data_IF_433691685725
#
_entry.id   IF_433691685725
#
_cell.length_a   1.000
_cell.length_b   1.000
_cell.length_c   1.000
_cell.angle_alpha   90.00
_cell.angle_beta   90.00
_cell.angle_gamma   90.00
#
_symmetry.space_group_name_H-M   'P 1'
#
loop_
_entity.id
_entity.type
_entity.pdbx_description
1 polymer ?
#
# COMPACT_ATOMS: atom_id res chain seq x y z
N UNK A 1 4.83 -37.32 -3.41
CA UNK A 1 4.72 -36.82 -2.11
C UNK A 1 3.43 -35.57 -2.73
N UNK A 2 2.33 -35.80 -1.72
CA UNK A 2 1.30 -34.84 -2.52
C UNK A 2 1.46 -33.61 -2.16
N UNK A 3 0.81 -32.98 -3.31
CA UNK A 3 0.80 -31.92 -3.25
C UNK A 3 0.23 -31.17 -1.88
N UNK A 4 0.79 -29.97 -1.05
CA UNK A 4 -0.50 -29.19 -0.47
C UNK A 4 -0.17 -28.00 -0.95
N UNK A 5 -1.49 -27.85 -1.69
CA UNK A 5 -2.47 -26.64 -2.36
C UNK A 5 -2.19 -25.78 -1.33
N UNK A 6 -1.43 -24.25 -2.16
CA UNK A 6 -1.20 -23.73 -1.19
C UNK A 6 -2.18 -22.34 -1.13
N UNK A 7 -3.34 -22.60 -0.19
CA UNK A 7 -4.32 -21.86 0.34
C UNK A 7 -3.61 -20.60 0.53
N UNK A 8 -4.33 -19.95 -0.59
CA UNK A 8 -4.02 -18.25 -1.00
C UNK A 8 -4.74 -17.97 0.10
N UNK A 9 -4.55 -17.73 1.69
CA UNK A 9 -5.80 -17.15 2.58
C UNK A 9 -5.04 -15.46 2.09
N UNK A 10 -6.32 -15.33 1.18
CA UNK A 10 -6.39 -13.62 1.00
C UNK A 10 -7.10 -13.46 2.33
N UNK A 11 -6.59 -12.94 3.23
CA UNK A 11 -6.91 -12.85 4.41
C UNK A 11 -6.97 -10.92 4.12
N UNK A 12 -8.39 -10.80 3.21
CA UNK A 12 -8.89 -9.51 3.09
C UNK A 12 -9.54 -9.90 4.71
N UNK A 13 -8.32 -9.66 5.44
CA UNK A 13 -8.58 -9.25 7.38
C UNK A 13 -8.94 -7.61 7.36
N UNK A 14 -9.87 -7.30 6.53
CA UNK A 14 -10.70 -6.55 6.69
C UNK A 14 -12.29 -6.49 5.95
N UNK A 15 -12.82 -6.65 7.65
CA UNK A 15 -14.10 -5.64 7.55
C UNK A 15 -13.93 -4.07 7.19
N UNK A 16 -14.22 -3.90 5.97
CA UNK A 16 -13.80 -2.47 5.48
C UNK A 16 -13.84 -1.59 6.38
N UNK A 17 -13.21 -0.73 6.73
CA UNK A 17 -13.94 0.83 7.50
C UNK A 17 -15.29 0.83 7.35
N UNK A 18 -15.84 0.76 6.33
CA UNK A 18 -16.88 1.53 5.66
C UNK A 18 -17.99 0.02 6.64
N UNK A 19 -18.01 -1.16 6.26
CA UNK A 19 -18.69 -2.00 7.36
C UNK A 19 -18.57 -1.90 8.74
N UNK A 20 -18.01 -1.52 9.03
CA UNK A 20 -17.63 -1.18 10.83
C UNK A 20 -18.43 -0.19 10.91
N UNK A 21 -17.96 1.03 10.42
CA UNK A 21 -18.38 2.43 10.12
C UNK A 21 -20.28 2.26 9.95
N UNK A 22 -20.67 1.54 8.73
CA UNK A 22 -22.29 1.54 8.91
C UNK A 22 -22.67 1.00 10.35
N UNK A 23 -22.24 0.20 10.76
CA UNK A 23 -22.77 -1.07 11.66
C UNK A 23 -22.87 -0.28 12.84
N UNK A 24 -21.81 1.09 13.38
CA UNK A 24 -21.83 1.52 14.38
C UNK A 24 -21.88 3.43 13.96
N UNK A 25 -22.29 3.57 13.37
CA UNK A 25 -22.44 5.30 12.94
C UNK A 25 -24.26 5.25 12.86
N UNK A 26 -25.15 4.76 13.67
CA UNK A 26 -25.81 5.90 13.43
C UNK A 26 -26.55 7.06 13.79
N UNK A 27 -25.29 7.91 13.38
CA UNK A 27 -24.50 9.23 13.74
C UNK A 27 -25.88 10.31 13.41
N UNK A 28 -26.89 10.14 12.40
CA UNK A 28 -27.61 11.36 11.69
C UNK A 28 -29.52 11.32 11.96
N UNK A 29 -29.64 11.02 12.95
CA UNK A 29 -31.15 11.43 13.36
C UNK A 29 -30.77 13.20 13.47
N UNK A 30 -31.26 13.68 12.57
CA UNK A 30 -31.62 14.87 12.16
C UNK A 30 -32.71 15.67 13.12
N UNK A 31 -31.81 16.38 14.57
CA UNK A 31 -32.66 17.00 15.90
C UNK A 31 -33.16 18.28 15.12
N UNK A 32 -34.73 18.23 15.07
CA UNK A 32 -34.88 19.91 14.55
C UNK A 32 -34.59 21.10 15.33
N UNK A 33 -33.97 22.10 15.15
CA UNK A 33 -34.05 22.99 16.17
C UNK A 33 -34.97 23.33 17.30
N UNK A 34 -34.68 23.53 18.69
CA UNK A 34 -35.61 23.94 19.70
C UNK A 34 -36.48 25.39 18.99
N UNK A 35 -37.60 25.19 19.01
CA UNK A 35 -37.95 26.63 18.55
C UNK A 35 -37.94 28.01 19.29
N UNK A 36 -37.12 27.43 20.64
CA UNK A 36 -36.97 28.58 21.96
C UNK A 36 -35.67 29.11 21.67
N UNK A 37 -34.71 28.61 20.54
CA UNK A 37 -33.19 28.75 20.53
C UNK A 37 -33.61 30.61 20.38
N UNK A 38 -32.21 31.37 20.61
CA UNK A 38 -31.85 32.81 20.16
C UNK A 38 -31.37 33.21 18.84
N UNK A 39 -31.90 32.05 18.56
CA UNK A 39 -31.65 32.64 16.66
C UNK A 39 -32.81 32.18 15.63
N UNK A 40 -34.10 31.70 16.14
CA UNK A 40 -34.77 31.14 16.09
C UNK A 40 -35.54 32.42 16.34
N UNK A 41 -35.41 33.43 17.47
CA UNK A 41 -36.26 34.80 17.65
C UNK A 41 -35.97 35.54 16.64
N UNK A 42 -34.88 35.37 15.97
CA UNK A 42 -34.84 36.33 14.99
C UNK A 42 -35.71 36.55 13.68
N UNK A 43 -36.05 37.93 13.13
CA UNK A 43 -37.63 38.14 12.37
C UNK A 43 -36.39 38.34 11.18
N UNK A 44 -35.81 38.31 10.48
CA UNK A 44 -35.23 38.41 9.08
C UNK A 44 -34.46 36.82 8.65
N UNK A 45 -34.54 36.35 9.74
CA UNK A 45 -33.82 34.69 9.07
C UNK A 45 -35.10 33.81 8.97
N UNK A 46 -35.33 33.08 7.96
CA UNK A 46 -36.35 32.06 7.37
C UNK A 46 -36.53 30.97 8.27
N UNK A 47 -37.16 30.79 8.80
CA UNK A 47 -37.15 29.50 9.95
C UNK A 47 -36.90 28.23 9.64
N UNK A 48 -36.81 27.96 8.47
CA UNK A 48 -36.51 26.65 7.28
C UNK A 48 -35.15 26.55 7.30
N UNK A 49 -34.26 28.17 7.21
CA UNK A 49 -32.68 28.41 6.90
C UNK A 49 -31.77 27.98 8.23
N UNK A 50 -32.83 28.52 8.98
CA UNK A 50 -32.26 28.73 10.47
C UNK A 50 -32.28 27.28 11.11
N UNK A 51 -33.06 26.40 11.07
CA UNK A 51 -33.51 25.09 11.20
C UNK A 51 -32.73 23.89 10.69
N UNK A 52 -31.90 24.23 9.20
CA UNK A 52 -30.91 23.69 8.22
C UNK A 52 -30.41 23.88 8.99
N UNK A 53 -29.25 24.85 9.01
CA UNK A 53 -28.07 25.18 9.82
C UNK A 53 -27.77 25.25 10.97
N UNK A 54 -28.49 25.17 11.71
CA UNK A 54 -28.19 25.31 13.44
C UNK A 54 -28.77 24.25 13.93
N UNK A 55 -29.39 23.12 13.66
CA UNK A 55 -29.93 22.11 14.12
C UNK A 55 -29.04 21.88 15.10
N UNK A 56 -29.62 20.43 16.04
CA UNK A 56 -29.01 20.13 17.19
C UNK A 56 -28.12 18.93 16.73
N UNK A 57 -26.61 18.46 16.77
CA UNK A 57 -26.15 17.54 16.51
C UNK A 57 -26.31 16.67 17.81
N UNK A 58 -26.31 14.95 17.33
CA UNK A 58 -26.38 13.70 18.07
C UNK A 58 -24.84 14.19 19.01
N UNK A 59 -24.76 13.33 20.26
CA UNK A 59 -23.56 13.19 20.40
C UNK A 59 -22.50 11.83 19.88
N UNK A 60 -21.39 12.41 19.67
CA UNK A 60 -20.34 11.89 19.13
C UNK A 60 -19.95 10.28 20.26
N UNK A 61 -19.64 8.99 19.60
CA UNK A 61 -19.47 8.37 20.61
C UNK A 61 -18.02 8.10 21.60
N UNK A 62 -18.22 7.82 22.51
CA UNK A 62 -16.86 8.19 23.76
C UNK A 62 -15.65 7.79 23.15
N UNK A 63 -15.43 6.53 22.40
CA UNK A 63 -14.39 5.89 21.84
C UNK A 63 -14.22 6.13 20.33
N UNK A 64 -15.02 7.39 19.97
CA UNK A 64 -14.70 8.17 18.38
C UNK A 64 -12.97 8.65 18.50
N UNK A 65 -12.33 8.39 17.47
CA UNK A 65 -11.02 8.94 17.99
C UNK A 65 -11.00 10.14 17.05
N UNK A 66 -10.21 11.11 17.46
CA UNK A 66 -10.76 12.30 17.26
C UNK A 66 -9.19 13.00 16.05
N UNK A 67 -9.56 14.01 15.02
CA UNK A 67 -9.02 14.31 14.23
C UNK A 67 -7.64 14.94 14.91
N UNK A 68 -6.68 14.91 14.61
CA UNK A 68 -5.00 15.65 15.06
C UNK A 68 -3.87 15.34 15.11
N UNK A 69 -3.22 16.18 14.33
CA UNK A 69 -1.87 15.94 13.72
C UNK A 69 -0.88 16.12 14.62
N UNK A 70 0.30 15.81 13.97
CA UNK A 70 1.27 15.75 14.67
C UNK A 70 1.44 17.02 15.21
N UNK A 71 2.01 17.09 16.66
CA UNK A 71 2.28 18.51 17.35
C UNK A 71 4.26 18.86 17.60
N UNK A 72 4.21 19.65 16.59
CA UNK A 72 5.90 20.04 16.59
C UNK A 72 6.38 20.86 17.69
N UNK A 73 5.65 21.45 18.62
CA UNK A 73 6.08 21.57 19.85
C UNK A 73 6.37 20.99 21.52
N UNK A 74 5.18 19.84 21.26
CA UNK A 74 5.53 18.66 21.95
C UNK A 74 6.13 17.72 22.30
N UNK A 75 7.21 17.30 21.33
CA UNK A 75 8.21 16.15 21.09
C UNK A 75 9.16 15.97 22.26
N UNK A 76 8.43 14.76 23.05
CA UNK A 76 9.79 14.22 23.86
C UNK A 76 10.90 13.98 23.12
N UNK A 77 12.28 14.15 23.45
CA UNK A 77 13.44 13.88 22.61
C UNK A 77 14.26 12.61 23.02
N UNK A 78 13.30 11.28 23.06
CA UNK A 78 13.45 10.22 22.96
C UNK A 78 13.21 9.17 21.61
N UNK A 79 12.49 9.77 21.18
CA UNK A 79 11.57 8.98 19.87
C UNK A 79 12.01 9.81 18.34
N UNK A 80 12.14 9.35 17.57
CA UNK A 80 12.38 9.79 16.15
C UNK A 80 11.37 10.76 15.71
N UNK A 81 11.72 12.03 15.43
CA UNK A 81 10.04 13.29 15.11
C UNK A 81 9.54 12.56 13.96
N UNK A 82 10.51 12.17 12.71
CA UNK A 82 9.79 11.31 11.71
C UNK A 82 8.64 9.95 11.89
N UNK A 83 9.07 9.32 12.96
CA UNK A 83 8.62 8.29 13.91
C UNK A 83 7.09 8.78 14.27
N UNK A 84 6.84 10.11 14.91
CA UNK A 84 5.08 10.71 15.69
C UNK A 84 5.09 11.07 14.39
N UNK A 85 5.42 11.99 13.55
CA UNK A 85 4.91 12.32 12.03
C UNK A 85 3.94 11.34 11.68
N UNK A 86 4.41 10.07 11.00
CA UNK A 86 3.92 8.97 10.50
C UNK A 86 2.60 8.07 11.71
N UNK A 87 3.23 8.42 12.71
CA UNK A 87 2.16 7.83 13.65
C UNK A 87 0.99 8.49 14.05
N UNK A 88 1.08 9.83 13.81
CA UNK A 88 -0.14 10.77 13.63
C UNK A 88 -1.07 10.65 12.45
N UNK A 89 -0.35 9.97 11.51
CA UNK A 89 -0.86 9.90 10.55
C UNK A 89 -2.23 9.28 10.29
N UNK A 90 -2.77 7.84 11.35
CA UNK A 90 -3.98 7.28 11.72
C UNK A 90 -4.91 8.73 12.32
N UNK A 91 -4.79 9.42 12.97
CA UNK A 91 -6.02 10.75 13.63
C UNK A 91 -5.84 12.11 12.11
N UNK A 92 -4.75 12.10 11.21
CA UNK A 92 -4.76 13.09 10.28
C UNK A 92 -5.85 13.71 9.58
N UNK A 93 -6.37 12.32 9.22
CA UNK A 93 -7.20 12.69 8.48
C UNK A 93 -6.97 12.12 6.59
N UNK A 94 -8.01 11.98 5.57
CA UNK A 94 -7.86 11.81 4.36
C UNK A 94 -6.57 10.75 4.17
N UNK A 95 -5.84 10.86 3.37
CA UNK A 95 -4.71 10.12 2.47
C UNK A 95 -3.77 9.78 3.94
N UNK A 96 -3.65 10.20 4.42
CA UNK A 96 -2.91 10.19 5.65
C UNK A 96 -3.62 9.16 6.68
N UNK A 97 -5.16 9.22 6.68
CA UNK A 97 -5.05 7.92 7.45
C UNK A 97 -4.74 6.82 6.68
N UNK A 98 -4.93 6.59 5.59
CA UNK A 98 -5.34 5.58 4.43
C UNK A 98 -3.46 5.31 4.66
N UNK A 99 -2.44 5.66 5.00
CA UNK A 99 -0.86 5.57 5.07
C UNK A 99 -0.83 4.93 6.36
N UNK A 100 -1.40 5.11 7.35
CA UNK A 100 -1.56 5.22 8.53
C UNK A 100 -1.95 3.28 8.74
N UNK A 101 -3.24 3.14 8.40
CA UNK A 101 -3.59 2.10 8.16
C UNK A 101 -3.07 1.02 7.21
N UNK A 102 -2.77 1.46 6.33
CA UNK A 102 -1.80 0.67 5.29
C UNK A 102 -0.07 -0.07 6.49
N UNK A 103 0.11 1.08 7.07
CA UNK A 103 1.33 0.55 7.88
C UNK A 103 0.95 -0.42 8.93
N UNK A 104 -0.45 -0.19 9.49
CA UNK A 104 -0.82 -1.63 10.41
C UNK A 104 -1.21 -2.77 10.27
N UNK A 105 -1.75 -2.56 8.71
CA UNK A 105 -2.08 -3.96 7.82
C UNK A 105 -0.60 -4.69 7.36
N UNK A 106 0.16 -3.62 7.19
CA UNK A 106 1.51 -4.91 7.15
C UNK A 106 2.34 -5.11 8.05
N UNK A 107 2.15 -4.58 9.50
CA UNK A 107 2.52 -4.81 11.18
C UNK A 107 1.54 -5.89 11.38
N UNK A 108 0.10 -6.09 10.87
CA UNK A 108 -0.77 -7.02 11.20
C UNK A 108 -0.01 -8.37 10.24
N UNK A 109 0.13 -8.37 8.93
CA UNK A 109 0.39 -9.30 8.20
C UNK A 109 2.24 -9.77 8.41
N UNK A 110 2.79 -9.19 9.13
CA UNK A 110 4.31 -10.17 9.35
C UNK A 110 3.76 -11.03 10.98
N UNK A 111 3.04 -9.96 11.62
CA UNK A 111 3.03 -10.95 13.04
C UNK A 111 2.11 -11.82 13.08
N UNK A 112 1.25 -11.90 11.75
CA UNK A 112 -0.69 -13.13 11.97
C UNK A 112 0.60 -14.09 11.97
N UNK A 113 0.19 -15.26 12.54
CA UNK A 113 0.25 -16.51 12.54
C UNK A 113 -1.16 -17.42 12.28
N UNK A 114 -1.25 -18.76 11.61
CA UNK A 114 -2.42 -19.50 11.40
C UNK A 114 -3.25 -19.93 13.21
N UNK A 115 -2.15 -19.93 13.67
CA UNK A 115 -2.99 -20.07 15.86
C UNK A 115 -3.35 -18.98 15.71
N UNK A 116 -3.62 -17.56 14.96
CA UNK A 116 -4.33 -16.44 15.42
C UNK A 116 -6.17 -16.45 14.96
N UNK A 117 -5.85 -17.69 14.20
CA UNK A 117 -7.68 -17.33 13.42
C UNK A 117 -8.29 -19.34 14.22
N UNK A 118 -9.28 -19.37 14.86
CA UNK A 118 -9.94 -20.35 14.89
C UNK A 118 -9.93 -21.41 14.20
N UNK A 119 -9.51 -22.68 14.71
CA UNK A 119 -10.16 -23.80 13.79
C UNK A 119 -11.59 -24.05 13.31
N UNK A 120 -11.73 -24.58 12.14
CA UNK A 120 -12.88 -24.89 11.70
C UNK A 120 -13.15 -26.58 11.50
N UNK A 121 -14.28 -26.91 11.46
CA UNK A 121 -14.67 -28.38 11.03
C UNK A 121 -14.58 -28.40 9.66
N UNK A 122 -13.81 -28.98 8.91
CA UNK A 122 -13.39 -29.40 7.66
C UNK A 122 -11.55 -28.62 7.16
N UNK A 123 -11.02 -27.78 8.17
CA UNK A 123 -9.50 -27.72 8.11
C UNK A 123 -9.00 -28.81 7.89
N UNK A 124 -7.42 -29.43 7.11
CA UNK A 124 -7.05 -30.71 7.50
C UNK A 124 -6.39 -30.73 8.64
N UNK A 125 -6.88 -32.02 9.28
CA UNK A 125 -6.34 -32.59 10.35
C UNK A 125 -4.91 -32.12 10.85
N UNK A 126 -3.97 -32.36 10.22
CA UNK A 126 -2.67 -32.39 10.67
C UNK A 126 -2.51 -30.46 10.76
N UNK A 127 -3.05 -30.15 10.40
CA UNK A 127 -2.78 -28.41 10.94
C UNK A 127 -3.48 -28.14 12.24
N UNK A 128 -4.34 -29.27 12.43
CA UNK A 128 -4.69 -28.98 14.19
C UNK A 128 -4.10 -28.67 15.43
N UNK A 129 -2.60 -29.79 15.48
CA UNK A 129 -2.11 -28.99 16.46
C UNK A 129 -1.72 -27.55 16.76
N UNK A 130 -1.34 -26.70 17.75
CA UNK A 130 -1.38 -25.29 18.10
C UNK A 130 0.90 -25.01 17.72
N UNK A 131 1.31 -26.06 17.97
CA UNK A 131 2.38 -26.08 17.76
C UNK A 131 3.30 -25.92 16.01
N UNK A 132 2.38 -26.74 15.17
CA UNK A 132 2.12 -25.94 13.54
C UNK A 132 1.68 -25.01 13.52
N UNK A 133 0.65 -24.44 13.83
CA UNK A 133 -0.41 -23.53 13.66
C UNK A 133 0.87 -21.95 13.52
N UNK A 134 1.32 -22.49 15.10
CA UNK A 134 2.26 -21.00 15.56
C UNK A 134 3.44 -20.73 14.37
N UNK A 135 3.87 -21.89 13.59
CA UNK A 135 4.89 -21.75 12.83
C UNK A 135 4.56 -21.28 11.46
N UNK A 136 2.93 -21.14 11.50
CA UNK A 136 2.60 -20.62 9.72
C UNK A 136 2.50 -19.15 9.80
N UNK A 137 3.47 -18.53 8.98
CA UNK A 137 3.13 -17.43 8.92
C UNK A 137 2.42 -17.02 7.77
N UNK A 138 1.73 -15.45 7.53
CA UNK A 138 1.44 -15.20 6.36
C UNK A 138 2.07 -15.31 4.93
N UNK A 139 1.43 -16.03 3.91
CA UNK A 139 1.94 -15.43 2.76
C UNK A 139 1.81 -14.34 1.86
N UNK A 140 3.61 -13.62 1.98
CA UNK A 140 3.14 -12.03 1.61
C UNK A 140 3.50 -12.23 -0.09
N UNK A 141 2.69 -11.54 -0.58
CA UNK A 141 2.78 -11.37 -1.94
C UNK A 141 2.82 -9.96 -2.42
N UNK A 142 3.82 -9.62 -2.92
CA UNK A 142 4.41 -8.07 -3.53
C UNK A 142 4.47 -7.84 -5.08
N UNK A 143 3.02 -6.87 -5.11
CA UNK A 143 2.99 -7.30 -7.29
C UNK A 143 3.14 -5.12 -7.06
N UNK A 144 4.45 -4.97 -7.96
CA UNK A 144 4.52 -3.59 -8.33
C UNK A 144 4.36 -3.57 -9.89
N UNK A 145 4.33 -2.48 -9.98
CA UNK A 145 4.38 -1.80 -11.72
C UNK A 145 6.02 -1.99 -12.31
N UNK A 146 6.43 -2.16 -13.75
CA UNK A 146 7.65 -1.82 -13.89
C UNK A 146 7.97 -0.41 -13.70
N UNK A 147 7.62 0.60 -13.81
CA UNK A 147 7.85 1.83 -13.36
C UNK A 147 8.93 2.43 -11.87
N UNK A 148 8.11 1.33 -10.99
CA UNK A 148 9.07 1.43 -9.45
C UNK A 148 9.84 0.59 -9.63
N UNK A 149 10.42 -0.58 -10.63
CA UNK A 149 12.04 -0.82 -10.82
C UNK A 149 12.75 0.57 -11.51
N UNK A 150 12.39 1.08 -12.66
CA UNK A 150 12.56 2.58 -13.17
C UNK A 150 12.63 3.54 -12.34
N UNK A 151 12.75 3.69 -10.85
CA UNK A 151 12.62 4.88 -9.76
C UNK A 151 13.47 4.16 -9.00
N UNK A 152 13.56 4.92 -8.47
CA UNK A 152 14.76 4.25 -7.02
C UNK A 152 14.07 3.58 -5.90
N UNK A 153 12.92 3.15 -5.94
CA UNK A 153 11.46 2.18 -4.89
C UNK A 153 12.73 0.85 -4.98
N UNK A 154 13.23 0.55 -6.40
CA UNK A 154 14.01 -0.77 -7.20
C UNK A 154 14.64 -0.85 -5.58
N UNK A 155 15.44 0.10 -5.06
CA UNK A 155 16.63 -0.26 -3.86
C UNK A 155 15.37 -0.65 -2.23
N UNK A 156 14.08 -0.49 -2.12
CA UNK A 156 13.49 -0.89 -1.16
C UNK A 156 13.20 -2.35 -1.34
N UNK A 157 12.29 -2.23 -2.71
CA UNK A 157 11.93 -3.72 -3.43
C UNK A 157 13.31 -5.23 -2.84
N UNK A 158 14.41 -4.30 -3.82
CA UNK A 158 15.70 -4.99 -3.77
C UNK A 158 15.65 -5.36 -2.11
N UNK A 159 15.70 -4.56 -0.91
CA UNK A 159 15.87 -4.69 0.31
C UNK A 159 14.71 -5.86 1.00
N UNK A 160 13.38 -6.13 0.64
CA UNK A 160 12.54 -6.71 1.09
C UNK A 160 12.45 -7.96 0.08
N UNK A 161 13.28 -8.42 -0.45
CA UNK A 161 13.10 -9.32 -1.29
C UNK A 161 14.31 -9.92 -1.07
N UNK A 162 15.77 -9.46 -0.74
CA UNK A 162 16.68 -10.05 0.00
C UNK A 162 16.92 -10.58 1.27
N UNK A 163 15.95 -9.91 1.79
CA UNK A 163 15.71 -10.24 3.79
C UNK A 163 14.18 -11.33 3.88
N UNK A 164 13.93 -11.58 3.35
CA UNK A 164 12.98 -12.76 2.51
C UNK A 164 11.50 -11.69 3.53
N UNK A 165 11.28 -10.67 3.15
CA UNK A 165 10.41 -10.17 3.87
C UNK A 165 9.06 -10.09 2.62
N UNK A 166 9.23 -10.98 1.88
CA UNK A 166 8.24 -11.35 0.54
C UNK A 166 8.33 -12.53 0.57
N UNK A 167 7.59 -13.62 -0.03
CA UNK A 167 7.54 -14.88 -0.49
C UNK A 167 7.21 -14.85 -1.67
N UNK A 168 6.34 -14.30 -2.32
CA UNK A 168 6.04 -14.53 -3.65
C UNK A 168 6.19 -12.82 -4.57
N UNK A 169 6.91 -12.84 -5.86
CA UNK A 169 6.89 -11.06 -6.55
C UNK A 169 6.13 -11.43 -7.92
N UNK A 170 5.23 -10.40 -7.93
CA UNK A 170 4.43 -9.96 -9.49
C UNK A 170 4.79 -8.69 -10.16
N UNK A 171 5.23 -9.03 -11.09
CA UNK A 171 6.08 -7.84 -11.84
C UNK A 171 5.30 -8.25 -13.15
N UNK A 172 5.70 -6.70 -14.15
CA UNK A 172 5.63 -6.96 -15.64
C UNK A 172 6.63 -6.76 -16.41
N UNK A 173 7.53 -7.26 -17.71
CA UNK A 173 8.72 -7.83 -18.42
C UNK A 173 9.33 -6.40 -17.97
N UNK A 174 9.04 -5.40 -17.76
CA UNK A 174 9.86 -3.94 -17.49
C UNK A 174 10.43 -3.63 -16.16
N UNK A 175 9.55 -4.89 -15.15
CA UNK A 175 9.76 -5.08 -13.66
C UNK A 175 11.54 -5.67 -13.67
N UNK A 176 11.59 -6.85 -14.63
CA UNK A 176 12.92 -7.48 -14.54
C UNK A 176 13.68 -7.03 -15.45
N UNK A 177 13.42 -6.60 -16.77
CA UNK A 177 14.77 -6.21 -17.53
C UNK A 177 14.93 -5.06 -17.01
N UNK A 178 14.64 -4.11 -16.59
CA UNK A 178 15.36 -2.68 -15.93
C UNK A 178 16.15 -3.07 -14.23
N UNK A 179 16.05 -4.11 -13.74
CA UNK A 179 16.60 -4.35 -12.86
C UNK A 179 17.97 -5.00 -12.71
N UNK A 180 17.81 -5.65 -14.17
CA UNK A 180 19.08 -6.02 -14.95
C UNK A 180 19.91 -4.96 -15.37
N UNK A 181 19.21 -4.18 -16.71
CA UNK A 181 19.51 -2.97 -16.99
C UNK A 181 20.85 -2.01 -16.18
N UNK A 182 20.40 -2.02 -14.66
CA UNK A 182 20.69 -1.24 -13.28
C UNK A 182 22.08 -1.78 -12.89
N UNK A 183 22.46 -3.20 -13.02
CA UNK A 183 23.40 -3.72 -12.85
C UNK A 183 24.20 -2.95 -13.42
N UNK A 184 24.49 -2.45 -14.80
CA UNK A 184 25.07 -2.57 -16.08
C UNK A 184 25.26 -0.66 -16.45
N UNK A 185 24.45 -0.55 -16.23
CA UNK A 185 24.34 1.46 -16.68
C UNK A 185 23.22 1.76 -16.04
N UNK A 186 23.18 3.36 -15.33
CA UNK A 186 22.26 3.74 -14.63
C UNK A 186 21.52 4.48 -15.49
N UNK A 187 20.14 4.90 -14.54
CA UNK A 187 19.38 5.58 -15.15
C UNK A 187 19.13 6.98 -14.31
N UNK A 188 18.97 7.81 -14.87
CA UNK A 188 19.05 9.61 -14.57
C UNK A 188 17.87 10.03 -14.80
N UNK A 189 17.52 11.13 -13.34
CA UNK A 189 17.01 12.05 -13.27
C UNK A 189 16.96 12.85 -14.49
N UNK A 190 15.27 13.42 -15.04
CA UNK A 190 14.96 14.29 -16.26
C UNK A 190 13.30 15.40 -15.57
N UNK A 191 12.49 15.52 -17.03
CA UNK A 191 11.49 16.17 -16.53
C UNK A 191 10.34 15.43 -17.31
N UNK A 192 8.90 15.85 -16.71
CA UNK A 192 8.20 15.45 -17.49
C UNK A 192 7.74 16.27 -18.28
N UNK A 193 8.39 16.94 -18.95
CA UNK A 193 8.23 18.39 -20.07
C UNK A 193 9.28 18.49 -21.27
N UNK A 194 10.11 17.22 -20.93
CA UNK A 194 11.33 17.11 -22.05
C UNK A 194 10.77 16.23 -23.08
N UNK A 195 11.24 17.35 -24.51
CA UNK A 195 10.59 17.30 -25.36
C UNK A 195 10.73 15.81 -26.35
N UNK A 196 9.97 14.94 -26.56
CA UNK A 196 10.06 13.33 -26.81
C UNK A 196 11.18 13.50 -28.00
N UNK A 197 10.53 14.81 -29.16
CA UNK A 197 11.30 14.72 -30.95
C UNK A 197 12.78 15.03 -30.36
N UNK A 198 13.04 15.75 -29.56
CA UNK A 198 14.64 16.31 -29.11
C UNK A 198 15.41 15.16 -28.12
N UNK A 199 14.86 14.70 -27.58
CA UNK A 199 15.12 12.92 -26.77
C UNK A 199 15.21 11.75 -27.59
N UNK A 200 14.41 11.86 -28.60
CA UNK A 200 14.42 10.63 -29.72
C UNK A 200 15.67 11.04 -30.71
N UNK A 201 16.25 12.29 -31.09
CA UNK A 201 16.99 12.66 -31.76
C UNK A 201 18.49 12.38 -31.41
N UNK A 202 18.47 12.71 -30.21
CA UNK A 202 19.79 11.76 -28.94
C UNK A 202 19.71 10.73 -28.70
N UNK A 203 18.85 9.48 -29.04
CA UNK A 203 18.74 7.93 -28.53
C UNK A 203 18.28 8.09 -26.99
N UNK A 204 17.59 9.04 -26.40
CA UNK A 204 17.27 9.02 -24.98
C UNK A 204 16.19 8.35 -24.85
N UNK A 205 15.83 7.59 -24.07
CA UNK A 205 14.20 7.25 -23.81
C UNK A 205 13.44 7.72 -22.10
N UNK A 206 12.42 8.31 -22.40
CA UNK A 206 12.39 9.00 -21.51
C UNK A 206 11.00 8.01 -20.36
N UNK A 207 10.95 7.94 -19.23
CA UNK A 207 10.02 6.90 -18.41
C UNK A 207 9.85 8.15 -17.27
N UNK A 208 8.21 8.64 -17.41
CA UNK A 208 7.66 10.17 -16.79
C UNK A 208 9.00 11.26 -16.87
N UNK A 209 10.14 11.31 -15.47
CA UNK A 209 10.79 12.36 -14.76
C UNK A 209 12.29 11.61 -14.78
N UNK A 210 12.59 10.28 -15.18
CA UNK A 210 13.32 9.58 -15.59
C UNK A 210 14.05 9.33 -17.20
N UNK A 211 15.40 9.19 -17.04
CA UNK A 211 15.88 9.25 -18.26
C UNK A 211 16.45 8.06 -18.61
N UNK A 212 17.05 7.10 -19.66
CA UNK A 212 17.40 5.93 -20.15
C UNK A 212 18.19 5.92 -21.33
N UNK A 213 19.26 6.41 -21.16
CA UNK A 213 20.16 6.10 -22.98
C UNK A 213 19.98 4.64 -23.51
N UNK A 214 19.96 4.41 -24.84
CA UNK A 214 19.75 3.46 -25.79
C UNK A 214 20.80 2.80 -25.19
N UNK A 215 22.02 3.46 -25.29
CA UNK A 215 23.07 2.64 -25.09
C UNK A 215 22.84 1.85 -23.72
N UNK A 216 22.21 1.70 -22.92
CA UNK A 216 21.10 0.82 -21.56
C UNK A 216 20.74 -0.55 -22.90
N UNK A 217 20.34 -0.31 -23.35
CA UNK A 217 19.44 -1.28 -24.01
C UNK A 217 20.15 -2.11 -24.89
N UNK A 218 21.25 -1.32 -25.79
CA UNK A 218 22.44 -2.29 -26.22
C UNK A 218 23.23 -3.42 -25.58
N UNK A 219 23.53 -2.94 -24.20
CA UNK A 219 24.78 -3.42 -23.30
C UNK A 219 24.02 -4.58 -22.95
N UNK A 220 22.11 -4.14 -23.09
CA UNK A 220 21.51 -5.47 -22.03
C UNK A 220 21.29 -6.61 -23.19
N UNK A 221 20.83 -6.54 -24.67
CA UNK A 221 21.07 -7.01 -25.58
C UNK A 221 22.05 -7.73 -26.28
N UNK A 222 23.39 -7.39 -25.20
CA UNK A 222 24.77 -7.92 -25.67
C UNK A 222 25.30 -8.88 -24.83
N UNK A 223 24.68 -8.71 -23.72
CA UNK A 223 24.22 -9.45 -22.49
C UNK A 223 23.11 -10.98 -22.21
N UNK A 224 21.90 -10.55 -22.96
CA UNK A 224 20.83 -11.30 -23.09
C UNK A 224 21.16 -12.13 -24.34
N UNK A 225 21.63 -11.92 -25.36
CA UNK A 225 21.39 -13.08 -26.47
C UNK A 225 22.19 -14.26 -26.43
N UNK A 226 23.44 -14.08 -25.71
CA UNK A 226 23.94 -15.27 -25.31
C UNK A 226 23.53 -16.76 -24.49
N UNK A 227 22.82 -15.77 -23.38
CA UNK A 227 21.70 -16.46 -22.50
C UNK A 227 20.45 -17.51 -23.16
N UNK A 228 19.99 -16.24 -24.50
CA UNK A 228 19.34 -16.84 -24.94
C UNK A 228 19.36 -18.14 -25.53
N UNK A 229 20.60 -17.76 -26.62
CA UNK A 229 21.17 -18.99 -27.15
C UNK A 229 21.57 -20.58 -26.69
N UNK A 230 21.76 -20.28 -25.37
CA UNK A 230 22.05 -21.21 -24.58
C UNK A 230 20.61 -21.56 -24.14
N UNK A 231 19.60 -20.83 -23.70
CA UNK A 231 18.38 -21.80 -23.70
C UNK A 231 17.92 -22.63 -24.50
N UNK A 232 17.79 -22.18 -25.75
CA UNK A 232 17.49 -22.54 -27.16
C UNK A 232 18.45 -23.83 -27.34
N UNK A 233 19.13 -24.05 -27.06
CA UNK A 233 20.47 -25.07 -27.55
C UNK A 233 20.09 -26.26 -26.03
N UNK A 234 19.61 -25.90 -24.99
CA UNK A 234 19.19 -26.90 -24.08
C UNK A 234 17.18 -27.36 -24.02
N UNK A 235 16.71 -26.42 -24.61
CA UNK A 235 15.54 -27.12 -25.43
C UNK A 235 15.85 -27.94 -26.32
N UNK A 236 16.67 -27.63 -27.51
CA UNK A 236 16.57 -28.96 -28.77
C UNK A 236 17.05 -29.97 -28.10
N UNK A 237 18.27 -30.10 -27.05
CA UNK A 237 19.06 -31.03 -26.62
C UNK A 237 17.15 -32.04 -25.45
N UNK A 238 16.77 -31.65 -24.92
CA UNK A 238 15.42 -32.25 -24.55
C UNK A 238 14.48 -32.90 -25.68
N UNK A 239 14.80 -32.37 -26.24
CA UNK A 239 13.15 -32.55 -27.77
C UNK A 239 14.18 -34.05 -28.30
#
# INVERSE_FOLDING_TARGET
MPEVEAVAVIAAVGTTMEETIESNLNILEAMPLNPDNKVTSKPHIPSVSASAVLGESSSMPKDAEICKGHDFESVPKTHSELDAVMESFLTTGFQATNIGLAVEQIRLMRKWRLSDTLWKDGDDPALKPDVVREKIRARIFLAYTSNQISCGQREVIKFLIKNKMVDLVVTTAGGIEEDIIKCFQPTYMGDFKLSGRELRRKGINRIGNLLVPNKNYCEFEDWMSPIIEAMHDEQDAMA
#
